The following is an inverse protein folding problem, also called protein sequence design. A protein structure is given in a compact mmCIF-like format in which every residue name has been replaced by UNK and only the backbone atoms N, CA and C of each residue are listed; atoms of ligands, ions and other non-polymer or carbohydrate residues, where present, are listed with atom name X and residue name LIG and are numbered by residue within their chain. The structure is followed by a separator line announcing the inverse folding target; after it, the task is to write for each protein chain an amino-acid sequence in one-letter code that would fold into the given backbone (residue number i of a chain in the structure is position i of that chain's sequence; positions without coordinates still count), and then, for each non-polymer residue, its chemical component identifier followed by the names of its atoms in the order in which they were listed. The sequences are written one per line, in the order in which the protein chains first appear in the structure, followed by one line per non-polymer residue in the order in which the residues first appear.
data_IF_485445440742
#
_entry.id   IF_485445440742
#
_cell.length_a   1.000
_cell.length_b   1.000
_cell.length_c   1.000
_cell.angle_alpha   90.00
_cell.angle_beta   90.00
_cell.angle_gamma   90.00
#
_symmetry.space_group_name_H-M   'P 1'
#
loop_
_entity.id
_entity.type
_entity.pdbx_description
1 polymer ?
#
# COMPACT_ATOMS: atom_id res chain seq x y z
N UNK A 1 -16.19 3.59 2.14
CA UNK A 1 -15.78 2.52 1.39
C UNK A 1 -14.80 3.02 -0.30
N UNK A 2 -15.59 4.34 -0.54
CA UNK A 2 -14.38 4.99 -1.59
C UNK A 2 -12.81 5.03 -1.85
N UNK A 3 -12.82 5.27 -0.15
CA UNK A 3 -10.97 5.54 0.62
C UNK A 3 -10.46 4.36 0.70
N UNK A 4 -10.95 3.24 1.11
CA UNK A 4 -10.45 1.96 1.03
C UNK A 4 -10.06 1.29 -0.07
N UNK A 5 -10.51 1.49 -1.17
CA UNK A 5 -10.09 1.22 -2.74
C UNK A 5 -8.83 1.94 -3.41
N UNK A 6 -8.22 2.88 -2.66
CA UNK A 6 -7.05 3.66 -2.55
C UNK A 6 -6.16 3.00 -1.98
N UNK A 7 -6.37 1.98 -0.63
CA UNK A 7 -5.16 1.00 0.04
C UNK A 7 -5.45 -0.36 -0.32
N UNK A 8 -6.36 -0.66 -1.27
CA UNK A 8 -6.97 -2.36 -1.70
C UNK A 8 -6.07 -2.24 -3.04
N UNK A 9 -6.54 -1.00 -4.25
CA UNK A 9 -5.82 -1.25 -5.61
C UNK A 9 -4.76 -0.98 -5.92
N UNK A 10 -3.65 -0.50 -5.12
CA UNK A 10 -2.24 -0.07 -4.84
C UNK A 10 -1.82 -2.01 -4.53
N UNK A 11 -2.65 -2.52 -3.45
CA UNK A 11 -1.94 -3.69 -2.58
C UNK A 11 -2.21 -4.97 -3.89
N UNK A 12 -3.38 -4.93 -4.35
CA UNK A 12 -3.41 -5.91 -5.64
C UNK A 12 -2.38 -5.40 -6.51
N UNK A 13 -2.58 -4.67 -6.90
CA UNK A 13 -1.65 -4.20 -8.25
C UNK A 13 0.02 -4.91 -8.09
N UNK A 14 0.22 -4.68 -6.70
CA UNK A 14 1.86 -5.28 -6.29
C UNK A 14 1.70 -6.67 -6.07
N UNK A 15 0.37 -7.35 -5.91
CA UNK A 15 0.40 -8.86 -5.89
C UNK A 15 0.46 -9.32 -7.08
N UNK A 16 -0.55 -8.75 -7.81
CA UNK A 16 -0.21 -8.72 -9.50
C UNK A 16 1.01 -9.14 -10.10
N UNK A 17 1.90 -7.86 -9.96
CA UNK A 17 2.79 -7.20 -10.23
C UNK A 17 4.15 -8.55 -10.04
N UNK A 18 4.19 -8.99 -8.83
CA UNK A 18 5.01 -9.47 -8.25
C UNK A 18 4.77 -11.10 -8.53
N UNK A 19 3.62 -11.62 -8.83
CA UNK A 19 3.36 -12.89 -9.36
C UNK A 19 2.94 -13.12 -10.44
N UNK A 20 3.29 -11.90 -11.55
CA UNK A 20 3.11 -12.11 -12.84
C UNK A 20 4.30 -11.88 -13.57
N UNK A 21 5.28 -11.49 -13.27
CA UNK A 21 6.31 -10.70 -13.40
C UNK A 21 7.36 -11.91 -13.40
N UNK A 22 7.93 -12.99 -14.01
CA UNK A 22 8.68 -13.91 -13.44
C UNK A 22 9.77 -13.50 -13.48
N UNK A 23 10.17 -12.38 -14.72
CA UNK A 23 12.22 -12.10 -15.28
C UNK A 23 11.93 -10.73 -14.47
N UNK A 24 12.17 -10.02 -15.25
CA UNK A 24 12.56 -8.52 -14.23
C UNK A 24 11.35 -7.36 -15.00
N UNK A 25 11.38 -6.27 -13.89
CA UNK A 25 10.18 -5.48 -14.50
C UNK A 25 11.03 -4.39 -16.14
N UNK A 26 10.05 -4.64 -16.78
CA UNK A 26 10.12 -3.34 -17.15
C UNK A 26 9.62 -2.15 -17.05
N UNK A 27 10.18 -1.38 -17.95
CA UNK A 27 9.75 0.56 -17.83
C UNK A 27 8.25 0.56 -17.76
N UNK A 28 7.27 -0.11 -18.21
CA UNK A 28 5.97 -0.13 -18.22
C UNK A 28 5.22 -0.22 -16.87
N UNK A 29 5.96 -1.63 -16.54
CA UNK A 29 5.73 -2.06 -15.23
C UNK A 29 5.85 -1.39 -13.84
N UNK A 30 6.76 -0.45 -14.02
CA UNK A 30 7.87 0.51 -12.91
C UNK A 30 6.64 1.61 -12.95
N UNK A 31 5.65 2.32 -14.20
CA UNK A 31 5.08 3.03 -14.21
C UNK A 31 3.83 2.77 -13.52
N UNK A 32 3.13 1.10 -13.53
CA UNK A 32 2.46 0.97 -13.32
C UNK A 32 2.51 0.65 -11.22
N UNK A 33 3.37 0.49 -10.74
CA UNK A 33 4.02 0.33 -9.88
C UNK A 33 3.88 1.83 -9.48
N UNK A 34 4.85 2.73 -9.91
CA UNK A 34 4.61 4.28 -9.57
C UNK A 34 3.13 4.65 -9.51
N UNK A 35 1.86 4.60 -10.21
CA UNK A 35 0.81 4.70 -10.20
C UNK A 35 0.12 3.97 -9.09
N UNK A 36 0.31 2.99 -8.61
CA UNK A 36 -0.32 2.35 -7.45
C UNK A 36 0.49 3.15 -6.55
N UNK A 37 1.35 3.43 -6.33
CA UNK A 37 1.77 4.14 -4.87
C UNK A 37 1.46 5.50 -4.94
N UNK A 38 1.04 6.30 -6.14
CA UNK A 38 -0.03 7.72 -5.92
C UNK A 38 -0.67 7.53 -5.52
N UNK A 39 -1.77 6.62 -5.96
CA UNK A 39 -2.97 6.27 -5.56
C UNK A 39 -3.17 5.38 -4.13
N UNK A 40 -1.99 5.32 -3.74
CA UNK A 40 -2.37 4.90 -1.77
C UNK A 40 -2.01 6.38 -2.00
N UNK A 41 -0.50 7.05 -1.82
CA UNK A 41 -0.74 8.33 -1.02
C UNK A 41 -1.90 9.59 -1.55
N UNK A 42 -2.87 9.06 -2.40
CA UNK A 42 -3.83 9.99 -2.40
C UNK A 42 -4.61 9.24 -1.31
N UNK A 43 -5.32 8.22 -0.63
CA UNK A 43 -5.35 7.63 0.39
C UNK A 43 -5.69 8.06 1.67
N UNK A 44 -4.31 9.01 1.57
CA UNK A 44 -3.73 9.93 2.78
C UNK A 44 -4.85 11.24 3.20
N UNK A 45 -4.91 12.03 1.89
CA UNK A 45 -5.44 13.09 1.68
C UNK A 45 -7.04 13.39 2.66
N UNK A 46 -7.60 11.87 2.65
CA UNK A 46 -8.52 11.48 3.93
C UNK A 46 -8.85 12.30 5.08
N UNK A 47 -7.11 12.38 5.96
CA UNK A 47 -6.90 13.08 6.94
C UNK A 47 -6.11 14.23 6.95
N UNK A 48 -7.11 14.74 7.58
CA UNK A 48 -6.48 16.17 8.06
C UNK A 48 -5.39 16.52 8.72
N UNK A 49 -4.37 17.43 7.99
CA UNK A 49 -2.50 17.68 8.14
C UNK A 49 -2.18 17.30 9.40
N UNK A 50 -3.09 17.39 10.69
CA UNK A 50 -2.32 17.60 11.83
C UNK A 50 -3.31 16.11 12.71
N UNK A 51 -4.34 15.43 11.53
CA UNK A 51 -5.02 14.38 12.56
C UNK A 51 -4.61 13.36 12.26
N UNK A 52 -3.31 13.06 11.61
CA UNK A 52 -3.30 11.45 11.38
C UNK A 52 -3.28 10.40 12.41
N UNK A 53 -4.22 9.11 11.98
CA UNK A 53 -3.58 8.57 13.64
C UNK A 53 -2.67 7.79 13.53
N UNK A 54 -1.72 7.36 14.57
CA UNK A 54 -0.88 6.89 14.56
C UNK A 54 -0.84 5.29 13.51
N UNK A 55 -2.16 4.67 13.88
CA UNK A 55 -2.32 3.08 13.13
C UNK A 55 -2.01 4.01 11.37
N UNK A 56 -2.58 4.75 11.00
CA UNK A 56 -2.69 5.31 9.83
C UNK A 56 -0.67 5.57 9.06
N UNK A 57 -0.10 6.28 9.73
CA UNK A 57 1.58 6.43 9.87
C UNK A 57 2.34 5.27 9.83
N UNK A 58 2.06 4.69 10.42
CA UNK A 58 2.25 3.18 10.30
C UNK A 58 2.66 2.11 9.60
N UNK A 59 0.67 1.83 8.76
CA UNK A 59 0.74 1.70 7.25
C UNK A 59 1.24 2.51 6.36
N UNK A 60 0.97 3.77 6.28
CA UNK A 60 2.19 4.24 5.37
C UNK A 60 3.57 4.03 5.55
N UNK A 61 4.62 4.01 6.41
CA UNK A 61 5.91 3.58 6.41
C UNK A 61 6.12 2.13 5.92
N UNK A 62 5.04 0.85 6.26
CA UNK A 62 5.07 -0.13 6.01
C UNK A 62 4.97 -0.36 4.42
N UNK A 63 3.98 0.46 3.70
CA UNK A 63 3.74 0.59 2.04
C UNK A 63 4.76 0.94 1.90
N UNK A 64 5.30 1.80 2.15
CA UNK A 64 7.24 3.30 1.52
C UNK A 64 7.16 1.57 1.38
N UNK A 65 8.04 1.01 2.70
CA UNK A 65 8.85 -0.40 2.61
C UNK A 65 8.81 -1.31 1.69
N UNK A 66 7.00 -1.61 1.42
CA UNK A 66 7.22 -2.41 0.24
C UNK A 66 7.24 -1.76 -1.28
N UNK A 67 6.87 -0.57 -1.37
CA UNK A 67 6.96 -0.35 -3.07
C UNK A 67 8.22 -0.14 -2.85
N UNK A 68 9.27 0.61 -2.04
CA UNK A 68 10.65 -0.01 -2.08
C UNK A 68 11.29 -1.32 -2.31
N UNK A 69 10.97 -2.36 -1.68
CA UNK A 69 11.39 -3.79 -1.66
C UNK A 69 10.89 -4.47 -3.23
N UNK A 70 9.76 -4.03 -3.54
CA UNK A 70 8.95 -4.69 -4.94
C UNK A 70 9.69 -4.04 -5.70
N UNK A 71 10.76 -2.57 -6.18
CA UNK A 71 11.43 -2.11 -7.06
C UNK A 71 12.49 -2.70 -6.64
N UNK A 72 12.95 -3.39 -5.71
CA UNK A 72 14.54 -3.75 -5.35
C UNK A 72 14.28 -5.09 -5.92
N UNK A 73 13.23 -6.14 -6.06
CA UNK A 73 12.58 -7.20 -5.90
C UNK A 73 13.94 -8.08 -7.18
N UNK A 74 13.72 -6.89 -8.12
CA UNK A 74 14.28 -7.86 -9.69
C UNK A 74 15.69 -7.92 -9.01
N UNK A 75 16.58 -7.30 -8.43
CA UNK A 75 17.92 -7.33 -8.12
C UNK A 75 18.85 -8.20 -6.83
N UNK A 76 17.84 -7.70 -5.64
CA UNK A 76 17.88 -8.40 -4.50
C UNK A 76 17.04 -9.56 -3.56
N UNK A 77 15.70 -9.20 -4.06
CA UNK A 77 14.99 -9.77 -2.77
C UNK A 77 14.11 -11.10 -3.90
N UNK A 78 13.67 -12.16 -3.22
CA UNK A 78 13.18 -13.17 -3.71
C UNK A 78 11.31 -13.06 -3.95
N UNK A 79 10.82 -13.41 -4.46
CA UNK A 79 9.23 -13.00 -4.80
C UNK A 79 8.55 -13.82 -3.81
N UNK A 80 8.57 -14.09 -3.00
CA UNK A 80 8.65 -14.96 -1.78
C UNK A 80 8.23 -13.95 -0.21
N UNK A 81 9.23 -13.45 -0.35
CA UNK A 81 9.67 -12.40 0.32
C UNK A 81 8.57 -10.92 0.33
N UNK A 82 8.44 -11.02 -0.99
CA UNK A 82 7.88 -9.58 -1.27
C UNK A 82 6.27 -9.78 -0.90
N UNK A 83 6.03 -11.51 -1.37
CA UNK A 83 4.22 -11.83 -0.96
C UNK A 83 4.33 -11.83 0.68
N UNK A 84 5.11 -12.26 1.39
CA UNK A 84 4.86 -12.14 2.97
C UNK A 84 4.76 -10.30 2.94
N UNK A 85 5.14 -9.63 2.57
CA UNK A 85 5.68 -8.51 2.85
C UNK A 85 4.33 -7.69 2.44
N UNK A 86 4.08 -8.08 1.22
CA UNK A 86 2.10 -7.64 1.01
C UNK A 86 1.26 -8.19 1.52
N UNK A 87 1.20 -9.34 2.71
CA UNK A 87 0.37 -10.00 3.44
C UNK A 87 0.56 -8.76 4.41
N UNK A 88 1.90 -8.91 5.02
CA UNK A 88 1.86 -7.83 6.52
C UNK A 88 1.40 -6.42 6.48
N UNK A 89 1.22 -6.21 5.25
CA UNK A 89 0.87 -4.34 4.49
C UNK A 89 -0.77 -4.89 5.07
N UNK A 90 -1.30 -5.76 4.31
CA UNK A 90 -2.88 -6.05 3.97
C UNK A 90 -3.40 -5.98 5.23
N UNK A 91 -2.35 -6.82 6.54
CA UNK A 91 -2.63 -6.59 7.63
C UNK A 91 -2.79 -5.19 8.77
N UNK A 92 -2.23 -4.82 8.36
CA UNK A 92 -1.68 -2.95 8.66
C UNK A 92 -2.75 -2.61 7.71
N UNK A 93 -3.36 -2.57 6.94
CA UNK A 93 -4.11 -2.19 6.30
C UNK A 93 -5.82 -2.26 6.91
N UNK A 94 -5.88 -3.80 7.05
CA UNK A 94 -7.08 -4.33 7.84
C UNK A 94 -7.27 -3.48 9.23
N UNK A 95 -5.70 -3.76 10.28
CA UNK A 95 -6.36 -3.02 11.52
C UNK A 95 -6.27 -1.62 11.63
N UNK A 96 -5.74 -1.11 10.78
CA UNK A 96 -6.24 0.62 10.26
C UNK A 96 -7.16 0.72 9.82
N UNK A 97 -7.87 0.22 8.96
CA UNK A 97 -9.55 0.54 8.74
C UNK A 97 -10.09 -0.16 9.99
N UNK A 98 -10.14 -1.04 11.27
CA UNK A 98 -10.85 -1.47 12.20
C UNK A 98 -10.92 -0.34 13.37
N UNK A 99 -9.21 0.19 13.20
CA UNK A 99 -9.07 1.03 14.63
C UNK A 99 -9.47 2.51 14.26
N UNK A 100 -9.47 2.72 12.91
CA UNK A 100 -9.61 3.86 12.10
C UNK A 100 -11.29 3.93 11.60
N UNK A 101 -12.44 3.13 12.44
CA UNK A 101 -13.61 2.84 12.31
C UNK A 101 -14.08 4.22 12.51
N UNK A 102 -15.11 4.74 11.72
CA UNK A 102 -14.74 6.47 11.32
C UNK A 102 -14.92 7.34 12.22
N UNK A 103 -14.19 8.61 12.12
CA UNK A 103 -14.12 9.68 12.96
C UNK A 103 -14.83 10.53 12.37
N UNK A 104 -16.34 9.86 11.27
CA UNK A 104 -17.06 10.11 10.62
C UNK A 104 -18.64 10.88 11.51
N UNK A 105 -18.68 10.11 12.97
CA UNK A 105 -19.57 10.66 13.72
C UNK A 105 -19.05 11.57 14.89
N UNK A 106 -18.93 12.52 14.75
CA UNK A 106 -19.21 13.68 15.95
C UNK A 106 -18.62 15.33 15.01
N UNK A 107 -19.66 15.55 14.48
CA UNK A 107 -20.11 17.06 14.09
C UNK A 107 -21.24 16.68 14.77
N UNK A 108 -21.78 17.29 15.86
CA UNK A 108 -22.60 17.46 16.49
C UNK A 108 -23.13 18.77 16.21
#
# INVERSE_FOLDING_TARGET
MKTLLLYLVPLIVYALMNNLVNDSFTWPQYLILLFAFLAFQLGRLRYPKNEVPPAAKVTQAVFYVLTVAIIFRDKYLDAGLINLMIVLVAVFVIVEWIIAKPQQKTNA
#
